data_IF_992505321398
#
_entry.id   IF_992505321398
#
_cell.length_a   1.000
_cell.length_b   1.000
_cell.length_c   1.000
_cell.angle_alpha   90.00
_cell.angle_beta   90.00
_cell.angle_gamma   90.00
#
_symmetry.space_group_name_H-M   'P 1'
#
loop_
_entity.id
_entity.type
_entity.pdbx_description
1 polymer ?
#
# COMPACT_ATOMS: atom_id res chain seq x y z
N UNK A 1 -2.64 -26.84 1.41
CA UNK A 1 -4.15 -26.00 0.98
C UNK A 1 -4.41 -24.97 0.28
N UNK A 2 -5.50 -24.97 -0.78
CA UNK A 2 -5.56 -24.07 -1.91
C UNK A 2 -5.65 -22.68 -1.31
N UNK A 3 -4.36 -21.80 -1.82
CA UNK A 3 -4.64 -20.31 -1.78
C UNK A 3 -5.59 -19.85 -2.16
N UNK A 4 -6.19 -19.35 -0.85
CA UNK A 4 -7.43 -18.33 -0.65
C UNK A 4 -6.92 -16.59 -0.33
N UNK A 5 -6.80 -16.23 -2.28
CA UNK A 5 -6.32 -15.39 -2.18
C UNK A 5 -7.64 -14.14 -1.69
N UNK A 6 -6.91 -12.56 -1.50
CA UNK A 6 -8.51 -12.13 -0.90
C UNK A 6 -9.40 -12.10 -1.75
N UNK A 7 -10.82 -11.96 -1.22
CA UNK A 7 -12.07 -12.03 -1.65
C UNK A 7 -12.27 -11.10 -3.18
N UNK A 8 -11.44 -9.75 -3.35
CA UNK A 8 -11.48 -9.03 -4.38
C UNK A 8 -10.74 -9.86 -5.63
N UNK A 9 -9.39 -10.34 -5.30
CA UNK A 9 -8.29 -11.05 -6.21
C UNK A 9 -9.53 -12.26 -7.11
N UNK A 10 -10.44 -13.36 -6.36
CA UNK A 10 -11.57 -14.06 -7.63
C UNK A 10 -11.94 -13.61 -8.13
N UNK A 11 -12.67 -12.44 -8.71
CA UNK A 11 -13.12 -11.96 -9.95
C UNK A 11 -11.94 -11.77 -10.50
N UNK A 12 -11.08 -10.89 -10.23
CA UNK A 12 -9.99 -10.92 -11.33
C UNK A 12 -8.89 -12.46 -11.78
N UNK A 13 -8.61 -13.01 -10.59
CA UNK A 13 -8.01 -14.25 -11.50
C UNK A 13 -8.90 -15.42 -12.06
N UNK A 14 -10.78 -15.55 -12.41
CA UNK A 14 -11.26 -15.57 -12.92
C UNK A 14 -11.17 -14.84 -14.23
N UNK A 15 -11.16 -13.64 -14.10
CA UNK A 15 -10.65 -12.89 -15.93
C UNK A 15 -9.90 -12.87 -16.27
N UNK A 16 -8.41 -13.08 -15.51
CA UNK A 16 -7.39 -13.33 -16.37
C UNK A 16 -6.21 -13.85 -15.85
N UNK A 17 -6.75 -14.59 -15.26
CA UNK A 17 -5.78 -15.64 -14.28
C UNK A 17 -4.49 -15.29 -13.32
N UNK A 18 -3.82 -15.84 -13.30
CA UNK A 18 -2.45 -15.21 -12.47
C UNK A 18 -2.23 -13.96 -12.38
N UNK A 19 -2.13 -13.42 -13.59
CA UNK A 19 -1.59 -11.78 -14.18
C UNK A 19 -2.75 -10.91 -13.72
N UNK A 20 -3.54 -11.03 -12.46
CA UNK A 20 -3.68 -10.52 -11.62
C UNK A 20 -3.17 -9.90 -11.10
N UNK A 21 -1.91 -10.10 -10.64
CA UNK A 21 -0.85 -9.98 -9.93
C UNK A 21 -0.01 -8.50 -10.49
N UNK A 22 -0.41 -8.38 -11.91
CA UNK A 22 0.20 -7.07 -12.43
C UNK A 22 -0.59 -6.25 -12.87
N UNK A 23 -2.13 -6.03 -11.75
CA UNK A 23 -2.90 -5.11 -12.05
C UNK A 23 -3.27 -4.51 -10.08
N UNK A 24 -2.80 -5.26 -9.40
CA UNK A 24 -2.96 -5.00 -8.12
C UNK A 24 -1.78 -5.79 -6.72
N UNK A 25 -1.56 -4.42 -6.03
CA UNK A 25 -0.56 -4.94 -4.97
C UNK A 25 -1.42 -4.49 -3.47
N UNK A 26 -1.43 -5.46 -2.24
CA UNK A 26 -1.66 -5.14 -1.00
C UNK A 26 -0.71 -5.50 -0.26
N UNK A 27 -0.32 -4.03 0.64
CA UNK A 27 1.05 -4.00 1.53
C UNK A 27 0.34 -3.16 3.20
N UNK A 28 1.39 -3.54 3.91
CA UNK A 28 0.68 -2.95 4.85
C UNK A 28 2.40 -2.43 5.74
N UNK A 29 2.02 -1.55 6.53
CA UNK A 29 3.80 -0.94 7.16
C UNK A 29 3.64 -1.38 8.25
N UNK A 30 5.57 -1.64 8.50
CA UNK A 30 6.21 -1.79 9.65
C UNK A 30 7.24 -1.19 10.23
N UNK A 31 7.64 -0.73 11.17
CA UNK A 31 9.04 -0.80 11.41
C UNK A 31 9.78 -1.10 12.51
N UNK A 32 10.94 -1.02 12.81
CA UNK A 32 11.35 -1.43 14.18
C UNK A 32 12.74 0.02 14.81
N UNK A 33 12.98 -0.33 16.00
CA UNK A 33 13.39 0.96 17.09
C UNK A 33 14.35 -0.42 17.73
N UNK A 34 15.30 0.61 18.64
CA UNK A 34 15.75 -0.27 19.85
C UNK A 34 15.26 0.13 21.19
N UNK A 35 14.65 -0.76 21.56
CA UNK A 35 14.40 0.08 23.33
C UNK A 35 15.21 -1.18 24.35
N UNK A 36 15.92 -0.59 25.17
CA UNK A 36 16.76 -1.41 26.20
C UNK A 36 17.60 -2.07 25.91
N UNK A 37 18.41 -1.97 24.50
CA UNK A 37 19.56 -2.44 23.57
C UNK A 37 18.75 -4.20 23.24
N UNK A 38 17.61 -3.96 23.11
CA UNK A 38 16.62 -4.88 22.35
C UNK A 38 15.91 -4.13 20.93
N UNK A 39 16.43 -5.06 19.94
CA UNK A 39 15.15 -4.41 18.85
C UNK A 39 13.81 -5.07 19.12
N UNK A 40 12.98 -4.08 18.68
CA UNK A 40 11.86 -3.85 19.15
C UNK A 40 10.85 -3.67 17.29
N UNK A 41 9.73 -4.17 16.69
CA UNK A 41 9.28 -4.00 15.70
C UNK A 41 7.69 -3.59 16.23
N UNK A 42 7.25 -2.48 15.33
CA UNK A 42 5.66 -2.37 15.60
C UNK A 42 4.93 -2.14 14.14
N UNK A 43 3.86 -2.49 13.45
CA UNK A 43 3.65 -1.97 12.60
C UNK A 43 2.76 -0.65 12.51
N UNK A 44 3.23 0.54 11.90
CA UNK A 44 2.98 1.62 11.54
C UNK A 44 1.66 1.41 11.45
N UNK A 45 0.74 1.96 12.30
CA UNK A 45 -1.19 2.03 11.67
C UNK A 45 -1.14 3.21 10.79
N UNK A 46 -2.03 3.00 9.70
CA UNK A 46 -2.23 3.72 8.19
C UNK A 46 -4.27 3.72 8.54
N UNK A 47 -3.77 4.86 9.28
CA UNK A 47 -5.07 5.51 10.01
C UNK A 47 -5.38 6.45 8.74
N UNK A 48 -4.56 6.71 7.26
CA UNK A 48 -5.45 7.62 6.12
C UNK A 48 -6.47 7.07 5.38
N UNK A 49 -7.21 7.83 4.73
CA UNK A 49 -8.11 7.83 4.17
C UNK A 49 -8.06 8.69 2.90
N UNK A 50 -7.27 8.31 1.90
CA UNK A 50 -6.66 8.98 0.83
C UNK A 50 -6.89 7.94 -0.24
N UNK A 51 -7.17 8.76 -1.25
CA UNK A 51 -7.21 8.29 -2.84
C UNK A 51 -6.49 8.79 -3.80
N UNK A 52 -5.83 8.48 -4.51
CA UNK A 52 -5.23 9.16 -5.71
C UNK A 52 -5.53 8.56 -6.92
N UNK A 53 -5.84 9.43 -7.84
CA UNK A 53 -5.99 8.59 -9.47
C UNK A 53 -5.04 9.41 -10.53
N UNK A 54 -4.67 8.65 -11.05
CA UNK A 54 -3.66 9.04 -12.55
C UNK A 54 -2.67 10.39 -12.29
N UNK A 55 -2.21 10.65 -10.58
CA UNK A 55 -2.02 12.09 -10.58
C UNK A 55 -2.26 13.08 -10.91
N UNK A 56 -3.77 13.03 -11.02
CA UNK A 56 -4.50 14.29 -11.32
C UNK A 56 -5.47 14.91 -10.72
N UNK A 57 -6.08 13.70 -9.70
CA UNK A 57 -7.32 13.36 -8.53
C UNK A 57 -6.82 13.12 -7.23
N UNK A 58 -7.22 13.52 -6.01
CA UNK A 58 -7.26 13.36 -4.77
C UNK A 58 -8.49 13.51 -3.78
N UNK A 59 -8.95 12.36 -3.36
CA UNK A 59 -9.65 12.48 -2.49
C UNK A 59 -8.66 12.20 -1.04
N UNK A 60 -9.33 13.46 0.07
CA UNK A 60 -8.75 13.37 1.31
C UNK A 60 -10.08 13.37 2.48
N UNK A 61 -9.90 12.70 3.28
CA UNK A 61 -11.14 12.81 4.28
C UNK A 61 -11.24 12.12 5.62
N UNK A 62 -12.07 11.62 6.39
CA UNK A 62 -12.38 10.92 7.39
C UNK A 62 -12.96 9.61 6.98
N UNK A 63 -13.53 9.75 5.86
CA UNK A 63 -14.33 8.24 5.75
C UNK A 63 -13.01 6.53 5.60
N UNK A 64 -13.78 6.39 6.00
CA UNK A 64 -12.96 4.95 5.74
C UNK A 64 -13.50 3.98 4.67
N UNK A 65 -12.96 3.49 3.98
CA UNK A 65 -13.12 2.30 2.67
C UNK A 65 -14.71 0.89 3.63
N UNK A 66 -15.21 1.37 4.06
CA UNK A 66 -16.89 0.53 4.49
C UNK A 66 -17.86 1.32 4.61
N UNK A 67 -18.80 0.63 5.17
CA UNK A 67 -20.59 1.01 5.31
C UNK A 67 -20.84 1.79 6.09
N UNK A 68 -20.32 2.13 7.37
CA UNK A 68 -20.21 2.91 7.99
C UNK A 68 -19.83 3.99 8.15
N UNK A 69 -18.41 4.39 7.00
CA UNK A 69 -18.46 5.44 6.59
C UNK A 69 -19.08 5.98 5.17
N UNK A 70 -19.23 5.08 4.31
CA UNK A 70 -19.69 5.45 3.02
C UNK A 70 -21.59 5.19 2.68
N UNK A 71 -22.12 5.03 3.79
CA UNK A 71 -23.65 4.98 3.46
C UNK A 71 -24.05 6.54 3.91
N UNK A 72 -23.88 7.06 4.61
CA UNK A 72 -24.11 8.30 4.82
C UNK A 72 -25.09 8.09 5.89
N UNK A 73 -25.91 7.49 6.35
CA UNK A 73 -26.94 7.06 7.41
C UNK A 73 -26.63 6.36 8.80
N UNK A 74 -24.96 6.78 8.54
CA UNK A 74 -24.18 6.05 10.10
C UNK A 74 -23.31 6.69 10.82
N UNK A 75 -22.02 7.15 10.55
CA UNK A 75 -20.79 8.36 10.71
C UNK A 75 -21.09 9.01 9.63
N UNK A 76 -20.67 10.61 10.57
CA UNK A 76 -21.10 11.45 9.85
C UNK A 76 -19.18 11.54 9.28
N UNK A 77 -19.47 11.54 7.91
CA UNK A 77 -17.97 11.99 7.54
C UNK A 77 -17.83 13.34 6.67
N UNK A 78 -16.53 13.50 6.38
CA UNK A 78 -15.96 15.06 5.50
C UNK A 78 -15.40 14.95 4.72
N UNK A 79 -15.29 14.46 3.42
CA UNK A 79 -14.11 14.26 2.26
C UNK A 79 -14.04 15.43 1.70
N UNK A 80 -12.89 16.14 0.95
CA UNK A 80 -12.50 16.79 -0.36
C UNK A 80 -11.87 16.21 -1.41
N UNK A 81 -12.54 16.41 -2.73
CA UNK A 81 -12.44 16.38 -3.99
C UNK A 81 -11.45 17.44 -4.38
N UNK A 82 -9.86 17.14 -4.70
CA UNK A 82 -9.07 18.13 -5.24
C UNK A 82 -9.33 17.65 -6.95
N UNK A 83 -8.89 18.29 -7.95
CA UNK A 83 -9.08 17.92 -9.65
C UNK A 83 -8.16 19.03 -9.53
N UNK A 84 -6.98 18.81 -10.60
CA UNK A 84 -5.40 19.59 -10.76
C UNK A 84 -6.12 20.44 -11.61
N UNK A 85 -5.90 21.63 -11.74
CA UNK A 85 -5.97 22.45 -13.01
C UNK A 85 -4.77 22.94 -13.47
N UNK A 86 -3.34 22.89 -12.26
CA UNK A 86 -1.99 23.20 -13.22
C UNK A 86 -1.39 21.85 -13.05
N UNK A 87 -0.54 21.93 -14.63
CA UNK A 87 0.01 20.66 -15.02
C UNK A 87 1.14 21.41 -14.90
N UNK A 88 1.88 19.76 -14.71
CA UNK A 88 4.13 19.63 -14.87
C UNK A 88 4.09 18.24 -15.72
N UNK A 89 4.94 18.65 -16.87
CA UNK A 89 5.66 17.04 -17.27
C UNK A 89 5.82 15.72 -16.35
N UNK A 90 5.28 14.83 -16.59
CA UNK A 90 5.54 13.70 -16.03
C UNK A 90 5.55 12.63 -16.88
N UNK A 91 5.73 11.29 -16.24
CA UNK A 91 5.67 10.02 -17.38
C UNK A 91 4.92 9.38 -16.74
N UNK A 92 4.15 8.61 -17.63
CA UNK A 92 3.41 7.38 -17.35
C UNK A 92 3.45 6.10 -17.86
N UNK A 93 3.96 5.12 -17.22
CA UNK A 93 4.53 3.85 -18.30
C UNK A 93 5.27 4.09 -19.24
N UNK A 94 6.53 4.94 -19.30
CA UNK A 94 7.45 5.23 -19.76
C UNK A 94 6.90 6.77 -21.26
N UNK A 95 5.84 7.16 -21.36
CA UNK A 95 5.31 8.00 -22.39
C UNK A 95 5.16 9.37 -21.48
N UNK A 96 5.56 10.50 -21.99
CA UNK A 96 4.99 11.98 -21.44
C UNK A 96 3.60 11.66 -21.09
N UNK A 97 3.92 12.35 -20.04
CA UNK A 97 2.49 12.99 -19.43
C UNK A 97 2.65 14.04 -18.74
N UNK A 98 1.27 15.00 -18.82
CA UNK A 98 0.74 15.99 -17.90
C UNK A 98 0.14 15.61 -16.57
N UNK A 99 1.10 15.54 -15.67
CA UNK A 99 0.46 15.39 -14.37
C UNK A 99 -0.23 16.60 -13.39
N UNK A 100 -0.89 16.23 -12.69
CA UNK A 100 -1.20 17.51 -11.79
C UNK A 100 -0.37 17.66 -10.53
N UNK A 101 -0.26 18.76 -10.38
CA UNK A 101 0.98 19.45 -9.54
C UNK A 101 0.46 18.81 -7.99
N UNK A 102 -0.56 19.18 -7.62
CA UNK A 102 -0.94 18.86 -6.38
C UNK A 102 -0.92 16.76 -6.11
N UNK A 103 -1.55 16.44 -6.91
CA UNK A 103 -2.00 14.83 -6.91
C UNK A 103 -0.52 14.25 -7.00
N UNK A 104 0.45 14.84 -7.84
CA UNK A 104 2.01 14.30 -7.97
C UNK A 104 2.97 14.21 -6.92
N UNK A 105 2.35 15.77 -6.79
CA UNK A 105 3.63 15.56 -5.34
C UNK A 105 3.28 14.96 -3.98
N UNK A 106 1.81 15.12 -3.85
CA UNK A 106 1.46 14.47 -2.54
C UNK A 106 1.78 12.54 -2.63
N UNK A 107 1.52 11.98 -4.32
CA UNK A 107 2.43 10.74 -4.38
C UNK A 107 3.91 10.53 -4.53
N UNK A 108 4.28 11.34 -4.73
CA UNK A 108 6.15 11.62 -4.84
C UNK A 108 5.96 11.76 -3.73
N UNK A 109 5.41 12.48 -2.07
CA UNK A 109 5.93 12.46 -0.47
C UNK A 109 5.44 11.09 0.02
N UNK A 110 4.45 10.61 -0.61
CA UNK A 110 3.80 8.65 0.01
C UNK A 110 5.05 8.05 -0.54
N UNK A 111 5.24 8.09 -1.96
CA UNK A 111 6.20 7.33 -2.25
C UNK A 111 7.39 7.20 -1.74
N UNK A 112 7.61 8.54 -1.46
CA UNK A 112 9.35 8.74 -0.52
C UNK A 112 9.46 8.13 0.61
N UNK A 113 8.15 8.38 1.04
CA UNK A 113 7.92 8.03 2.86
C UNK A 113 7.83 6.00 2.87
N UNK A 114 7.19 6.18 1.88
CA UNK A 114 6.92 4.14 1.91
C UNK A 114 8.42 3.62 1.56
N UNK A 115 9.09 3.93 0.75
CA UNK A 115 10.61 3.45 0.03
C UNK A 115 11.58 3.81 0.55
N UNK A 116 11.50 4.92 1.06
CA UNK A 116 12.79 5.48 1.76
C UNK A 116 13.51 6.24 1.01
N UNK A 117 13.19 6.34 -0.12
CA UNK A 117 14.15 7.01 -1.37
C UNK A 117 14.66 8.21 -0.70
N UNK A 118 14.00 9.20 0.42
CA UNK A 118 14.97 10.18 0.42
C UNK A 118 16.22 9.74 1.10
N UNK A 119 16.30 9.23 1.30
CA UNK A 119 17.83 8.10 2.02
C UNK A 119 18.70 7.70 0.63
N UNK A 120 17.60 7.07 -0.40
CA UNK A 120 18.33 5.99 -1.16
C UNK A 120 17.94 6.92 -2.82
N UNK A 121 18.43 8.16 -3.60
CA UNK A 121 17.82 8.85 -4.23
C UNK A 121 18.55 7.82 -6.19
N UNK A 122 18.80 6.63 -5.87
CA UNK A 122 18.89 6.18 -6.33
C UNK A 122 17.77 5.00 -7.00
N UNK A 123 16.23 5.14 -6.28
CA UNK A 123 14.82 4.56 -6.69
C UNK A 123 14.51 5.95 -7.20
N UNK A 124 14.34 5.53 -8.37
CA UNK A 124 12.90 6.51 -9.51
C UNK A 124 11.71 5.84 -8.95
N UNK A 125 11.32 6.97 -8.93
CA UNK A 125 9.47 7.09 -8.47
C UNK A 125 8.64 7.70 -9.13
N UNK A 126 9.33 8.41 -10.61
CA UNK A 126 8.74 9.42 -11.44
C UNK A 126 7.57 8.78 -12.26
N UNK A 127 7.36 7.44 -12.95
CA UNK A 127 6.54 6.90 -13.25
C UNK A 127 5.85 5.95 -11.88
N UNK A 128 4.92 6.08 -11.72
CA UNK A 128 4.05 5.27 -10.79
C UNK A 128 3.68 3.79 -11.37
N UNK A 129 3.19 3.85 -12.99
CA UNK A 129 3.16 2.30 -13.46
C UNK A 129 4.18 1.41 -14.16
N UNK A 130 4.97 1.93 -14.59
CA UNK A 130 6.36 1.37 -15.76
C UNK A 130 6.34 -0.15 -14.67
N UNK A 131 6.53 -0.70 -15.42
CA UNK A 131 6.86 -2.42 -15.24
C UNK A 131 8.51 -2.61 -13.91
N UNK A 132 9.11 -1.59 -14.71
CA UNK A 132 9.85 -1.60 -13.66
C UNK A 132 10.14 -1.11 -12.18
N UNK A 133 9.19 0.02 -12.35
CA UNK A 133 8.52 0.50 -10.51
C UNK A 133 7.92 -0.54 -9.80
N UNK A 134 6.85 -1.00 -10.71
CA UNK A 134 5.75 -1.90 -10.19
C UNK A 134 6.07 -2.99 -9.68
N UNK A 135 7.03 -3.80 -10.69
CA UNK A 135 7.62 -4.93 -10.14
C UNK A 135 9.16 -5.05 -8.97
N UNK A 136 10.01 -4.22 -9.79
CA UNK A 136 11.05 -4.17 -9.34
C UNK A 136 11.58 -3.62 -8.14
N UNK A 137 11.01 -2.47 -8.18
CA UNK A 137 10.68 -1.22 -6.60
C UNK A 137 9.72 -1.73 -5.83
N UNK A 138 8.31 -1.62 -6.20
CA UNK A 138 7.28 -1.73 -5.02
C UNK A 138 7.22 -3.09 -4.86
N UNK A 139 6.92 -4.02 -5.69
CA UNK A 139 6.61 -5.23 -5.05
C UNK A 139 7.90 -6.16 -4.32
N UNK A 140 9.43 -5.91 -5.22
CA UNK A 140 10.16 -6.17 -4.38
C UNK A 140 10.82 -5.40 -3.35
N UNK A 141 10.75 -4.72 -2.91
CA UNK A 141 10.55 -3.91 -1.48
C UNK A 141 9.95 -4.36 -0.32
N UNK A 142 8.45 -4.55 -0.74
CA UNK A 142 7.56 -5.16 0.04
C UNK A 142 8.09 -6.63 0.37
N UNK A 143 8.04 -7.82 -0.43
CA UNK A 143 8.62 -8.87 -0.21
C UNK A 143 9.58 -9.00 0.20
N UNK A 144 10.96 -7.86 0.29
CA UNK A 144 12.19 -8.21 0.82
C UNK A 144 11.69 -7.74 2.20
N UNK A 145 11.21 -6.52 2.42
CA UNK A 145 11.54 -6.18 3.94
C UNK A 145 9.76 -7.15 4.80
N UNK A 146 9.38 -7.98 3.96
CA UNK A 146 8.01 -8.83 4.27
C UNK A 146 9.12 -10.16 4.86
N UNK A 147 10.00 -10.72 4.05
CA UNK A 147 10.87 -11.74 4.59
C UNK A 147 11.32 -10.91 5.79
N UNK A 148 12.63 -10.18 5.76
CA UNK A 148 13.23 -9.83 6.92
C UNK A 148 12.90 -9.67 8.12
N UNK A 149 11.59 -9.19 8.32
CA UNK A 149 10.40 -8.97 9.25
C UNK A 149 9.98 -10.46 9.99
N UNK A 150 9.60 -10.70 9.08
CA UNK A 150 9.39 -12.54 9.32
C UNK A 150 10.38 -13.85 10.15
N UNK A 151 11.83 -13.34 9.34
CA UNK A 151 12.84 -14.13 9.54
C UNK A 151 13.40 -13.62 10.89
N UNK A 152 13.38 -12.19 11.55
CA UNK A 152 14.16 -11.75 12.18
C UNK A 152 13.41 -11.84 13.56
N UNK A 153 11.86 -11.45 13.70
CA UNK A 153 10.98 -11.27 14.85
C UNK A 153 9.98 -12.81 14.87
N UNK A 154 9.74 -13.57 14.41
CA UNK A 154 9.31 -14.41 14.59
C UNK A 154 7.48 -14.17 14.34
N UNK A 155 6.87 -13.11 13.24
CA UNK A 155 5.50 -12.79 13.42
C UNK A 155 4.51 -13.36 13.33
N UNK A 156 3.20 -13.14 14.17
CA UNK A 156 2.42 -13.73 13.62
C UNK A 156 1.28 -13.04 12.92
N UNK A 157 0.59 -13.89 11.81
CA UNK A 157 -0.38 -13.46 10.98
C UNK A 157 0.49 -13.88 9.00
N UNK A 158 2.21 -13.88 9.59
CA UNK A 158 2.49 -13.99 8.26
C UNK A 158 2.37 -15.42 7.59
N UNK A 159 2.46 -15.60 6.12
CA UNK A 159 1.89 -16.89 5.29
C UNK A 159 2.75 -18.19 5.98
N UNK A 160 2.10 -19.08 6.70
CA UNK A 160 2.88 -19.86 7.30
C UNK A 160 2.79 -20.42 8.81
N UNK A 161 2.66 -19.37 9.30
CA UNK A 161 2.16 -19.74 10.76
C UNK A 161 0.72 -19.10 11.16
N UNK A 162 0.08 -20.16 10.53
CA UNK A 162 -1.35 -19.80 11.02
C UNK A 162 -1.75 -21.52 12.14
N UNK A 163 -1.57 -21.04 13.12
CA UNK A 163 -1.86 -21.86 14.32
C UNK A 163 -3.41 -21.63 14.68
N UNK A 164 -4.08 -22.68 14.82
CA UNK A 164 -5.92 -22.24 15.10
C UNK A 164 -5.48 -21.22 16.18
N UNK A 165 -6.74 -20.96 16.74
CA UNK A 165 -7.21 -20.21 18.04
C UNK A 165 -6.94 -20.79 19.39
N UNK A 166 -7.30 -22.04 18.69
CA UNK A 166 -6.56 -23.62 20.22
C UNK A 166 -5.19 -24.02 20.46
N UNK A 167 -4.25 -23.40 19.29
CA UNK A 167 -3.11 -24.05 19.73
C UNK A 167 -2.50 -22.81 19.92
N UNK A 168 -2.98 -21.31 20.11
CA UNK A 168 -2.74 -19.85 20.82
C UNK A 168 -2.79 -20.20 21.83
N UNK A 169 -3.45 -21.07 22.45
CA UNK A 169 -4.07 -20.98 24.13
C UNK A 169 -5.04 -19.94 24.39
N UNK A 170 -5.98 -19.02 23.22
CA UNK A 170 -7.15 -18.72 23.72
C UNK A 170 -8.12 -19.29 23.38
N UNK A 171 -8.34 -19.81 24.58
CA UNK A 171 -9.75 -19.99 25.24
C UNK A 171 -11.14 -19.40 24.42
N UNK A 172 -11.47 -19.83 23.66
CA UNK A 172 -12.84 -19.74 23.39
C UNK A 172 -14.03 -19.84 24.19
#
# INVERSE_FOLDING_TARGET
>A
AKHKGLPITRPLSAAVGEEWKNYISVCGLRTHGELHNKLITELVYIHSKLLIADDRRVIIGSANINDRSLLGKRDSELAVLVEDTEFVPSMMNGHEYEAGKFALSLRLDCFRCLLGSSASPSIDIQDPISDHFFHEVWKATALTNANIYDQVCNLVGMEGQRPSWREQGLRV
#
